data_IF_593276349827
#
_entry.id   IF_593276349827
#
_cell.length_a   1.000
_cell.length_b   1.000
_cell.length_c   1.000
_cell.angle_alpha   90.00
_cell.angle_beta   90.00
_cell.angle_gamma   90.00
#
_symmetry.space_group_name_H-M   'P 1'
#
loop_
_entity.id
_entity.type
_entity.pdbx_description
1 polymer ?
#
# COMPACT_ATOMS: atom_id res chain seq x y z
N UNK A 1 8.66 -7.22 13.40
CA UNK A 1 7.58 -7.01 14.46
C UNK A 1 6.92 -8.23 15.89
N UNK A 2 6.96 -7.58 16.57
CA UNK A 2 6.79 -7.94 17.96
C UNK A 2 5.11 -8.70 17.53
N UNK A 3 4.39 -9.69 18.29
CA UNK A 3 2.79 -10.34 18.45
C UNK A 3 1.92 -9.29 18.78
N UNK A 4 2.44 -8.45 19.56
CA UNK A 4 1.57 -7.46 20.43
C UNK A 4 0.91 -6.27 19.24
N UNK A 5 1.97 -5.63 18.60
CA UNK A 5 2.08 -4.54 17.44
C UNK A 5 1.52 -5.50 16.43
N UNK A 6 1.52 -6.48 15.85
CA UNK A 6 0.55 -7.14 14.82
C UNK A 6 -0.33 -7.15 15.34
N UNK A 7 -0.84 -7.55 16.28
CA UNK A 7 -2.31 -7.72 16.30
C UNK A 7 -3.16 -6.58 16.74
N UNK A 8 -2.55 -5.23 17.11
CA UNK A 8 -3.03 -4.32 17.54
C UNK A 8 -3.21 -3.39 15.76
N UNK A 9 -2.16 -3.61 15.33
CA UNK A 9 -1.90 -3.15 13.57
C UNK A 9 -3.62 -3.93 13.04
N UNK A 10 -3.51 -5.23 13.32
CA UNK A 10 -4.31 -5.98 12.56
C UNK A 10 -6.06 -5.84 13.11
N UNK A 11 -5.89 -5.49 14.03
CA UNK A 11 -7.27 -4.74 15.05
C UNK A 11 -7.45 -3.77 14.35
N UNK A 12 -6.56 -2.65 14.11
CA UNK A 12 -7.03 -1.22 13.81
C UNK A 12 -7.58 -1.20 12.63
N UNK A 13 -6.77 -2.12 11.59
CA UNK A 13 -6.86 -2.19 10.16
C UNK A 13 -8.74 -2.93 9.70
N UNK A 14 -8.47 -3.84 10.07
CA UNK A 14 -10.19 -4.57 10.38
C UNK A 14 -11.09 -3.34 10.82
N UNK A 15 -11.23 -2.48 11.34
CA UNK A 15 -11.71 -1.22 11.76
C UNK A 15 -12.04 -0.27 10.62
N UNK A 16 -11.01 -0.36 10.18
CA UNK A 16 -10.80 0.39 8.17
C UNK A 16 -11.86 -0.11 7.64
N UNK A 17 -11.96 -1.65 7.45
CA UNK A 17 -12.37 -2.22 6.42
C UNK A 17 -14.09 -2.27 7.11
N UNK A 18 -14.42 -2.80 8.47
CA UNK A 18 -15.85 -2.17 8.52
C UNK A 18 -16.06 -0.94 8.48
N UNK A 19 -15.14 0.29 8.50
CA UNK A 19 -15.69 1.75 7.96
C UNK A 19 -16.10 1.74 6.66
N UNK A 20 -15.41 1.11 5.36
CA UNK A 20 -15.84 1.14 4.67
C UNK A 20 -16.82 0.08 4.20
N UNK A 21 -17.45 -0.61 4.99
CA UNK A 21 -18.39 -1.82 4.47
C UNK A 21 -17.61 -2.87 4.16
N UNK A 22 -16.62 -3.11 4.19
CA UNK A 22 -15.48 -4.60 3.79
C UNK A 22 -16.21 -5.58 4.01
N UNK A 23 -16.98 -6.91 3.89
CA UNK A 23 -17.18 -7.78 4.53
C UNK A 23 -15.99 -8.69 4.69
N UNK A 24 -15.53 -8.99 5.22
CA UNK A 24 -14.43 -10.32 5.72
C UNK A 24 -15.09 -11.43 6.33
N UNK A 25 -14.65 -12.98 5.97
CA UNK A 25 -14.70 -14.29 6.74
C UNK A 25 -13.73 -13.94 7.89
N UNK A 26 -14.15 -14.79 9.02
CA UNK A 26 -13.27 -15.20 10.18
C UNK A 26 -11.75 -15.86 9.20
N UNK A 27 -11.64 -16.35 8.47
CA UNK A 27 -10.86 -16.91 7.98
C UNK A 27 -9.67 -16.07 6.95
N UNK A 28 -10.30 -15.02 6.61
CA UNK A 28 -9.50 -13.96 5.45
C UNK A 28 -9.59 -12.31 6.88
N UNK A 29 -9.83 -12.30 7.79
CA UNK A 29 -9.60 -11.29 9.03
C UNK A 29 -8.13 -12.39 9.68
N UNK A 30 -8.11 -13.46 9.83
CA UNK A 30 -7.04 -14.35 10.58
C UNK A 30 -5.79 -13.85 9.69
N UNK A 31 -6.03 -14.40 8.09
CA UNK A 31 -4.65 -14.85 7.06
C UNK A 31 -4.64 -13.24 6.47
N UNK A 32 -5.50 -11.51 7.34
CA UNK A 32 -4.95 -10.51 6.95
C UNK A 32 -3.22 -10.17 7.56
N UNK A 33 -2.18 -9.81 6.34
CA UNK A 33 -1.25 -9.48 5.97
C UNK A 33 -1.00 -8.04 6.86
N UNK A 34 -0.09 -7.86 7.22
CA UNK A 34 0.72 -6.56 7.97
C UNK A 34 2.18 -6.62 7.48
N UNK A 35 2.67 -5.45 6.71
CA UNK A 35 3.98 -5.15 6.35
C UNK A 35 4.10 -4.04 6.69
N UNK A 36 5.50 -4.29 7.96
CA UNK A 36 6.05 -3.18 8.40
C UNK A 36 7.40 -3.02 7.70
N UNK A 37 7.96 -3.26 6.66
CA UNK A 37 8.65 -3.01 5.59
C UNK A 37 10.17 -3.17 6.09
N UNK A 38 9.95 -3.58 7.57
CA UNK A 38 11.18 -4.27 8.53
C UNK A 38 12.12 -2.67 9.19
N UNK A 39 10.90 -1.48 8.99
CA UNK A 39 11.23 -0.21 9.33
C UNK A 39 11.48 -0.27 11.11
N UNK A 40 10.75 -0.88 11.51
CA UNK A 40 10.22 -0.79 13.14
C UNK A 40 9.59 0.54 13.26
N UNK A 41 8.75 1.14 12.42
CA UNK A 41 8.05 2.56 12.74
C UNK A 41 6.49 1.83 11.87
N UNK A 42 6.06 0.49 11.81
CA UNK A 42 4.62 0.18 11.40
C UNK A 42 3.12 1.41 11.29
N UNK A 43 3.30 2.00 11.91
CA UNK A 43 2.08 3.43 12.28
C UNK A 43 2.64 4.52 11.24
N UNK A 44 3.61 4.62 11.13
CA UNK A 44 4.17 5.87 9.99
C UNK A 44 4.30 5.24 8.58
N UNK A 45 5.19 4.43 8.33
CA UNK A 45 5.29 3.72 7.61
C UNK A 45 5.42 1.97 7.65
N UNK A 46 3.99 2.03 6.56
CA UNK A 46 3.39 0.35 6.60
C UNK A 46 2.16 0.05 5.82
N UNK A 47 2.22 -1.40 5.78
CA UNK A 47 0.75 -1.46 4.52
C UNK A 47 -0.19 -2.98 5.47
N UNK A 48 -1.06 -2.46 5.36
CA UNK A 48 -2.03 -3.63 5.26
C UNK A 48 -2.77 -4.52 4.52
N UNK A 49 -3.54 -5.57 3.98
CA UNK A 49 -4.09 -5.92 3.63
C UNK A 49 -4.57 -7.35 3.48
N UNK A 50 -5.67 -7.41 2.11
CA UNK A 50 -6.28 -8.92 2.92
C UNK A 50 -6.49 -9.29 0.97
N UNK A 51 -5.81 -10.31 0.36
CA UNK A 51 -5.43 -11.24 -1.27
C UNK A 51 -6.98 -11.86 -1.12
N UNK A 52 -7.96 -11.25 -1.70
CA UNK A 52 -9.02 -12.07 -2.13
C UNK A 52 -8.77 -13.29 -3.41
N UNK A 53 -7.63 -12.80 -4.36
CA UNK A 53 -7.67 -13.41 -5.34
C UNK A 53 -6.06 -13.54 -6.10
N UNK A 54 -5.65 -14.34 -6.25
CA UNK A 54 -3.69 -14.21 -6.73
C UNK A 54 -3.65 -15.17 -7.49
N UNK A 55 -4.28 -15.13 -9.41
CA UNK A 55 -4.25 -16.32 -10.44
C UNK A 55 -2.80 -16.27 -10.34
N UNK A 56 -2.49 -16.55 -11.92
CA UNK A 56 -1.75 -16.75 -13.06
C UNK A 56 -2.08 -15.41 -13.87
N UNK A 57 -3.00 -14.99 -13.96
CA UNK A 57 -3.83 -13.83 -14.77
C UNK A 57 -3.61 -12.37 -13.67
N UNK A 58 -4.61 -12.45 -12.86
CA UNK A 58 -5.44 -11.83 -12.04
C UNK A 58 -4.99 -11.61 -10.46
N UNK A 59 -5.22 -10.95 -10.46
CA UNK A 59 -5.02 -10.29 -8.40
C UNK A 59 -6.12 -9.14 -8.12
N UNK A 60 -6.87 -9.46 -7.23
CA UNK A 60 -7.59 -8.31 -6.11
C UNK A 60 -7.01 -8.54 -4.65
N UNK A 61 -7.13 -7.36 -3.94
CA UNK A 61 -6.90 -7.02 -3.32
C UNK A 61 -7.20 -5.69 -2.05
N UNK A 62 -7.26 -5.83 -0.76
CA UNK A 62 -7.92 -4.61 -0.25
C UNK A 62 -7.33 -4.59 0.29
N UNK A 63 -6.43 -3.01 0.43
CA UNK A 63 -5.54 -2.15 1.64
C UNK A 63 -6.24 -1.98 2.51
N UNK A 64 -5.71 -1.62 3.71
CA UNK A 64 -6.00 -0.90 4.70
C UNK A 64 -4.71 0.32 4.77
N UNK A 65 -5.03 1.86 4.88
CA UNK A 65 -3.75 2.42 5.58
C UNK A 65 -4.43 3.10 7.17
N UNK A 66 -3.43 2.94 8.10
CA UNK A 66 -3.63 3.66 9.30
C UNK A 66 -3.76 5.13 9.00
N UNK A 67 -4.37 6.09 9.88
CA UNK A 67 -4.31 7.27 9.71
C UNK A 67 -3.03 7.83 9.52
N UNK A 68 -2.36 8.80 8.55
CA UNK A 68 -1.85 9.17 8.07
C UNK A 68 -0.27 8.27 7.78
N UNK A 69 -0.62 7.18 7.55
CA UNK A 69 0.36 6.05 7.40
C UNK A 69 0.82 5.98 5.97
N UNK A 70 2.62 5.57 5.84
CA UNK A 70 2.69 5.65 4.53
C UNK A 70 3.13 4.42 3.75
N UNK A 71 2.97 3.70 2.25
CA UNK A 71 3.04 2.72 1.52
C UNK A 71 4.29 3.57 1.61
N UNK A 72 5.34 2.87 1.50
CA UNK A 72 6.84 3.37 0.99
C UNK A 72 7.05 3.24 -0.51
N UNK A 73 7.94 4.20 -0.83
CA UNK A 73 8.20 4.13 -2.70
C UNK A 73 8.78 2.94 -3.32
N UNK A 74 8.58 2.36 -3.95
CA UNK A 74 8.42 0.75 -4.71
C UNK A 74 8.17 0.98 -6.61
N UNK A 75 8.71 -0.19 -7.10
CA UNK A 75 7.91 -0.41 -8.50
C UNK A 75 7.89 -1.58 -8.47
N UNK A 76 6.72 -2.32 -9.52
CA UNK A 76 7.05 -3.40 -9.74
C UNK A 76 7.46 -3.54 -11.27
N UNK A 77 8.72 -4.13 -11.36
CA UNK A 77 9.54 -4.05 -12.46
C UNK A 77 9.19 -5.24 -13.18
N UNK A 78 9.82 -5.33 -14.85
CA UNK A 78 9.48 -6.40 -15.78
C UNK A 78 9.45 -7.77 -15.38
N UNK A 79 9.23 -8.87 -15.53
CA UNK A 79 8.83 -9.62 -15.44
C UNK A 79 9.14 -11.21 -16.39
N UNK A 80 9.40 -12.19 -16.11
CA UNK A 80 9.66 -13.31 -16.79
C UNK A 80 8.50 -13.12 -18.07
N UNK A 81 7.12 -13.10 -17.48
CA UNK A 81 6.18 -13.36 -18.30
C UNK A 81 5.14 -12.19 -18.92
N UNK A 82 5.37 -10.78 -18.24
CA UNK A 82 4.92 -9.65 -18.49
C UNK A 82 5.78 -8.44 -18.07
N UNK A 83 5.61 -7.06 -18.45
CA UNK A 83 6.05 -5.97 -18.34
C UNK A 83 6.14 -5.52 -16.90
N UNK A 84 5.65 -6.47 -16.03
CA UNK A 84 5.63 -5.76 -14.36
C UNK A 84 4.02 -5.70 -14.03
N UNK A 85 3.99 -5.79 -12.74
CA UNK A 85 2.33 -5.44 -12.06
C UNK A 85 1.61 -4.34 -12.99
N UNK A 86 0.77 -4.20 -13.61
CA UNK A 86 -0.34 -3.26 -13.76
C UNK A 86 -1.57 -3.05 -12.66
N UNK A 87 -1.52 -2.10 -12.05
CA UNK A 87 -2.60 -2.04 -10.87
C UNK A 87 -3.32 -1.17 -10.77
N UNK A 88 -4.75 -1.08 -10.64
CA UNK A 88 -6.07 0.00 -10.22
C UNK A 88 -5.82 0.28 -9.40
N UNK A 89 -5.77 0.91 -8.41
CA UNK A 89 -6.53 1.85 -7.27
C UNK A 89 -7.81 2.22 -7.29
N UNK A 90 -8.19 1.88 -6.20
CA UNK A 90 -9.95 2.37 -6.25
C UNK A 90 -10.17 2.83 -4.73
N UNK A 91 -10.50 3.95 -4.29
CA UNK A 91 -10.65 4.32 -2.78
C UNK A 91 -11.84 4.05 -2.41
N UNK A 92 -12.05 3.63 -1.36
CA UNK A 92 -13.54 3.23 -0.78
C UNK A 92 -13.93 3.97 0.15
N UNK A 93 -12.91 4.20 1.09
CA UNK A 93 -12.67 5.27 2.52
C UNK A 93 -11.58 6.18 2.84
N UNK A 94 -12.13 7.05 3.46
CA UNK A 94 -10.97 8.03 3.84
C UNK A 94 -10.78 8.53 2.46
N UNK A 95 -9.34 8.94 2.33
CA UNK A 95 -8.41 9.59 1.04
C UNK A 95 -7.13 9.17 1.17
N UNK A 96 -6.71 9.35 -0.07
CA UNK A 96 -5.32 8.64 -0.60
C UNK A 96 -4.46 9.46 -1.54
N UNK A 97 -3.50 10.42 -0.65
CA UNK A 97 -2.11 10.76 -1.50
C UNK A 97 -1.48 9.83 -2.45
N UNK A 98 -1.75 9.24 -3.65
CA UNK A 98 -0.66 8.55 -4.27
C UNK A 98 0.54 9.99 -5.09
N UNK A 99 1.42 8.70 -5.01
CA UNK A 99 2.57 10.12 -5.76
C UNK A 99 3.15 8.98 -7.12
N UNK A 100 3.66 9.19 -8.04
CA UNK A 100 4.35 8.42 -9.36
C UNK A 100 4.78 9.52 -9.95
N UNK A 101 5.63 8.46 -10.53
CA UNK A 101 6.96 9.56 -11.25
C UNK A 101 5.71 10.28 -12.76
N UNK A 102 7.03 11.48 -12.58
CA UNK A 102 6.20 12.42 -13.45
C UNK A 102 6.49 13.85 -13.48
N UNK A 103 5.58 14.53 -13.62
CA UNK A 103 6.26 16.28 -13.71
C UNK A 103 5.49 16.59 -11.97
N UNK A 104 6.48 17.06 -11.24
CA UNK A 104 6.66 17.31 -9.75
C UNK A 104 4.78 18.16 -9.55
N UNK A 105 4.62 17.91 -8.48
CA UNK A 105 3.49 18.75 -8.28
C UNK A 105 3.68 20.17 -7.28
N UNK A 106 3.70 21.19 -7.49
CA UNK A 106 4.55 22.33 -6.97
C UNK A 106 3.95 22.82 -5.50
N UNK A 107 2.18 22.19 -5.29
CA UNK A 107 1.83 22.35 -4.08
C UNK A 107 1.62 20.85 -3.36
N UNK A 108 2.08 20.22 -3.27
CA UNK A 108 1.68 18.92 -2.84
C UNK A 108 1.50 19.05 -1.28
N UNK A 109 -0.02 18.28 -1.18
CA UNK A 109 -0.48 17.79 0.08
C UNK A 109 0.26 17.10 1.52
N UNK A 110 0.83 16.32 0.75
CA UNK A 110 1.61 15.31 1.83
C UNK A 110 3.33 15.84 1.26
N UNK A 111 4.25 15.34 2.26
CA UNK A 111 5.08 15.12 2.33
C UNK A 111 5.91 13.43 2.85
N UNK A 112 6.93 12.91 2.21
CA UNK A 112 7.21 11.92 2.49
C UNK A 112 7.70 11.92 4.07
N UNK A 113 7.38 10.58 4.74
CA UNK A 113 7.49 10.32 6.19
C UNK A 113 9.58 11.34 6.61
N UNK A 114 9.18 11.54 7.76
CA UNK A 114 10.19 13.13 8.04
C UNK A 114 11.14 11.65 8.54
N UNK A 115 13.16 12.27 8.22
CA UNK A 115 13.71 11.35 8.53
C UNK A 115 14.22 10.49 7.18
N UNK A 116 13.11 10.04 6.23
CA UNK A 116 13.33 8.82 5.17
C UNK A 116 13.27 9.82 3.67
N UNK A 117 12.89 11.15 3.50
CA UNK A 117 12.95 11.89 2.78
C UNK A 117 13.66 11.72 1.01
N UNK A 118 14.69 11.24 1.65
CA UNK A 118 15.86 11.07 0.73
C UNK A 118 15.48 9.79 -0.38
N UNK A 119 15.06 8.89 0.19
CA UNK A 119 14.12 7.46 -0.42
C UNK A 119 12.80 7.43 -1.11
N UNK A 120 12.45 9.02 -1.35
CA UNK A 120 11.31 9.18 -2.44
C UNK A 120 11.47 10.05 -3.19
N UNK A 121 11.39 10.04 -4.80
CA UNK A 121 11.58 10.32 -5.80
C UNK A 121 10.41 10.76 -6.67
N UNK A 122 9.39 10.14 -6.65
CA UNK A 122 8.25 10.27 -7.27
C UNK A 122 7.26 11.71 -6.81
N UNK A 123 6.80 12.34 -7.02
CA UNK A 123 6.07 13.59 -6.73
C UNK A 123 5.37 14.10 -7.51
N UNK A 124 4.32 13.48 -8.36
CA UNK A 124 3.38 13.88 -8.98
C UNK A 124 2.21 13.56 -8.46
N UNK A 125 1.53 14.34 -8.36
CA UNK A 125 0.39 13.85 -7.03
C UNK A 125 -1.21 13.84 -7.29
N UNK A 126 -1.52 12.38 -7.32
CA UNK A 126 -2.79 12.10 -7.35
C UNK A 126 -3.68 11.81 -6.25
N UNK A 127 -4.59 12.84 -6.06
CA UNK A 127 -5.47 12.37 -4.97
C UNK A 127 -6.76 11.94 -5.33
N UNK A 128 -7.17 10.43 -4.41
CA UNK A 128 -7.78 9.75 -4.29
C UNK A 128 -9.29 9.80 -3.06
N UNK A 129 -10.18 10.18 -3.41
CA UNK A 129 -11.24 10.42 -2.49
C UNK A 129 -12.21 8.78 -2.67
N UNK A 130 -13.17 8.21 -1.94
CA UNK A 130 -14.29 7.55 -2.08
C UNK A 130 -14.58 7.06 -3.66
N UNK A 131 -14.66 6.48 -4.27
CA UNK A 131 -15.55 6.36 -5.29
C UNK A 131 -14.10 6.68 -7.08
N UNK A 132 -13.19 7.28 -6.59
CA UNK A 132 -12.30 8.01 -7.52
C UNK A 132 -10.95 6.38 -7.46
N UNK A 133 -10.09 6.84 -9.02
CA UNK A 133 -9.36 5.83 -9.51
C UNK A 133 -8.35 6.65 -10.03
N UNK A 134 -7.10 5.32 -10.36
CA UNK A 134 -6.19 5.58 -10.69
C UNK A 134 -5.17 4.28 -11.28
N UNK A 135 -4.82 4.00 -12.38
CA UNK A 135 -3.93 3.21 -12.74
C UNK A 135 -2.55 3.50 -12.64
N UNK A 136 -1.84 2.66 -12.43
CA UNK A 136 -0.55 2.90 -11.93
C UNK A 136 -0.10 1.42 -12.98
N UNK A 137 0.80 2.15 -14.07
CA UNK A 137 1.60 1.10 -15.48
C UNK A 137 2.90 1.00 -14.63
N UNK A 138 2.95 -0.75 -15.35
CA UNK A 138 4.22 -1.43 -14.88
C UNK A 138 5.71 -0.45 -15.10
N UNK A 139 6.52 -0.79 -14.18
CA UNK A 139 7.75 -0.43 -13.94
C UNK A 139 7.69 1.44 -13.57
N UNK A 140 6.83 1.54 -12.89
CA UNK A 140 6.52 2.91 -12.47
C UNK A 140 6.70 3.22 -11.38
N UNK A 141 7.79 4.00 -10.74
CA UNK A 141 7.71 3.90 -9.25
C UNK A 141 7.00 5.14 -8.42
N UNK A 142 6.13 4.47 -7.37
CA UNK A 142 5.20 5.01 -6.49
C UNK A 142 5.19 5.00 -5.33
N UNK A 143 4.38 5.99 -4.19
CA UNK A 143 4.11 5.62 -2.73
C UNK A 143 3.34 6.43 -2.43
N UNK A 144 2.32 6.23 -1.60
CA UNK A 144 0.94 6.10 -0.95
C UNK A 144 0.97 6.45 0.18
N UNK A 145 0.34 7.35 0.97
CA UNK A 145 0.00 8.03 2.11
C UNK A 145 -1.59 8.19 2.27
N UNK A 146 -2.38 7.70 3.49
CA UNK A 146 -3.30 8.23 3.85
C UNK A 146 -3.78 9.54 4.22
N UNK A 147 -4.41 10.24 4.39
CA UNK A 147 -4.87 11.32 5.31
C UNK A 147 -5.52 10.95 6.40
N UNK A 148 -5.63 11.73 7.85
CA UNK A 148 -6.06 11.66 8.61
C UNK A 148 -7.01 10.74 9.23
N UNK A 149 -7.80 10.70 8.62
CA UNK A 149 -8.90 9.14 9.28
C UNK A 149 -8.52 7.75 8.69
N UNK A 150 -7.59 7.59 8.23
CA UNK A 150 -6.85 6.69 7.45
C UNK A 150 -7.27 6.06 5.87
N UNK A 151 -7.34 5.41 5.23
CA UNK A 151 -7.85 5.02 4.12
C UNK A 151 -7.66 3.41 3.98
N UNK A 152 -9.03 3.20 3.22
CA UNK A 152 -9.34 1.87 2.40
C UNK A 152 -9.31 1.83 0.95
N UNK A 153 -8.63 1.01 0.30
CA UNK A 153 -8.18 0.68 -1.39
C UNK A 153 -8.05 -0.25 -1.70
N UNK A 154 -8.98 -0.83 -2.71
CA UNK A 154 -9.28 -1.72 -3.56
C UNK A 154 -8.29 -2.06 -4.61
N UNK A 155 -7.17 -2.88 -4.42
CA UNK A 155 -6.28 -3.02 -5.35
C UNK A 155 -6.60 -4.17 -6.54
N UNK A 156 -6.81 -3.52 -7.73
CA UNK A 156 -7.41 -4.53 -9.20
C UNK A 156 -5.91 -4.38 -10.18
N UNK A 157 -5.37 -5.98 -9.99
CA UNK A 157 -4.06 -5.51 -10.59
C UNK A 157 -4.29 -7.01 -11.67
N UNK A 158 -3.08 -7.28 -12.39
CA UNK A 158 -2.17 -8.17 -13.21
C UNK A 158 -1.92 -9.16 -12.23
N UNK A 159 -1.36 -10.17 -12.48
CA UNK A 159 -0.82 -11.18 -11.12
C UNK A 159 0.26 -10.43 -9.94
N UNK A 160 -0.45 -10.85 -8.88
CA UNK A 160 1.01 -9.94 -8.25
C UNK A 160 2.32 -10.87 -7.24
N UNK A 161 3.05 -10.10 -7.40
CA UNK A 161 4.52 -10.96 -7.21
C UNK A 161 5.37 -10.03 -6.30
N UNK A 162 4.84 -9.89 -4.70
CA UNK A 162 5.38 -9.20 -3.63
C UNK A 162 6.54 -8.85 -3.52
N UNK A 163 7.42 -10.11 -3.63
CA UNK A 163 8.77 -10.72 -3.07
C UNK A 163 9.60 -9.90 -5.01
N UNK A 164 9.25 -9.48 -5.81
CA UNK A 164 10.03 -8.99 -6.79
C UNK A 164 10.25 -7.83 -6.74
N UNK A 165 9.10 -6.79 -5.92
CA UNK A 165 9.03 -5.34 -5.93
C UNK A 165 10.31 -4.79 -5.67
N UNK A 166 10.24 -3.98 -6.38
CA UNK A 166 11.94 -3.12 -5.98
C UNK A 166 11.78 -2.13 -5.08
N UNK A 167 11.97 -1.78 -4.04
CA UNK A 167 11.84 -0.43 -3.28
C UNK A 167 12.97 0.51 -3.47
N UNK A 168 12.97 1.90 -3.47
CA UNK A 168 13.85 3.27 -3.39
C UNK A 168 14.28 2.62 -2.30
N UNK A 169 13.87 2.31 -0.87
CA UNK A 169 14.99 2.59 -0.16
C UNK A 169 15.67 0.98 0.08
N UNK A 170 16.67 0.96 0.33
CA UNK A 170 17.39 -0.46 0.50
C UNK A 170 17.06 -0.44 1.79
N UNK A 171 17.07 0.06 2.93
CA UNK A 171 16.75 -0.80 4.31
C UNK A 171 15.17 -1.30 3.85
N UNK A 172 14.24 -1.94 3.11
CA UNK A 172 13.54 -2.23 2.99
C UNK A 172 12.99 -3.66 3.03
N UNK A 173 12.75 -4.36 3.80
CA UNK A 173 12.13 -5.54 3.98
C UNK A 173 10.62 -6.41 3.73
N UNK A 174 10.07 -6.62 2.57
CA UNK A 174 8.62 -6.48 1.89
C UNK A 174 8.50 -7.70 2.76
N UNK A 175 8.90 -8.97 2.91
CA UNK A 175 8.28 -9.64 4.10
C UNK A 175 7.99 -9.45 5.77
N UNK A 176 7.42 -9.44 6.59
CA UNK A 176 7.75 -9.57 7.29
C UNK A 176 8.43 -10.59 8.19
N UNK A 177 9.25 -10.10 9.15
CA UNK A 177 9.64 -11.20 10.59
C UNK A 177 8.68 -11.25 11.77
N UNK A 178 8.08 -12.03 12.39
CA UNK A 178 7.61 -11.80 13.71
C UNK A 178 8.81 -12.47 14.32
N UNK A 179 9.03 -11.42 15.70
CA UNK A 179 10.00 -12.03 16.77
C UNK A 179 9.10 -12.22 18.20
#
# INVERSE_FOLDING_TARGET
MNLQDYEKIKALSLKLFDKAHIILTEEEKNGLEVADFGLNKIEDTGLQLHTYVNTDLVCAKELALLPNQTCPEHKHPKRDFDDGKEETFRCRYGTVYLYVEGEETKNRKMNPPQGDEKYYTAFNEIILQPGEQYTIYPNTLHWFKSGSEGAVVSEFSTRSTDDSDIFTDPRIKRIPELK
#
